data_IF_823762141810
#
_entry.id   IF_823762141810
#
_cell.length_a   1.000
_cell.length_b   1.000
_cell.length_c   1.000
_cell.angle_alpha   90.00
_cell.angle_beta   90.00
_cell.angle_gamma   90.00
#
_symmetry.space_group_name_H-M   'P 1'
#
loop_
_entity.id
_entity.type
_entity.pdbx_description
1 polymer ?
#
# COMPACT_ATOMS: atom_id res chain seq x y z
N UNK A 1 21.16 34.43 -42.61
CA UNK A 1 19.61 35.35 -41.63
C UNK A 1 18.60 34.50 -41.43
N UNK A 2 17.86 34.60 -40.14
CA UNK A 2 17.07 34.42 -39.85
C UNK A 2 16.53 32.34 -40.50
N UNK A 3 17.07 31.75 -38.72
CA UNK A 3 16.41 31.20 -37.87
C UNK A 3 15.05 30.34 -38.20
N UNK A 4 15.82 29.15 -38.02
CA UNK A 4 14.16 27.92 -37.83
C UNK A 4 14.25 27.88 -35.95
N UNK A 5 12.91 28.60 -35.69
CA UNK A 5 12.49 28.34 -34.34
C UNK A 5 11.61 26.75 -34.55
N UNK A 6 12.57 25.41 -34.04
CA UNK A 6 12.11 24.36 -33.83
C UNK A 6 11.67 24.12 -32.24
N UNK A 7 10.41 24.14 -32.13
CA UNK A 7 9.28 24.13 -30.93
C UNK A 7 10.61 22.85 -30.25
N UNK A 8 10.90 22.71 -29.50
CA UNK A 8 11.26 21.51 -29.00
C UNK A 8 10.49 21.37 -27.80
N UNK A 9 9.11 20.27 -28.61
CA UNK A 9 8.90 19.63 -27.11
C UNK A 9 9.34 18.51 -26.25
N UNK A 10 9.73 18.78 -25.08
CA UNK A 10 10.07 17.86 -23.90
C UNK A 10 9.56 16.77 -23.42
N UNK A 11 8.25 16.83 -23.49
CA UNK A 11 7.33 15.84 -23.16
C UNK A 11 6.59 15.49 -24.39
N UNK A 12 7.19 14.10 -24.85
CA UNK A 12 6.17 13.63 -26.01
C UNK A 12 4.72 12.59 -25.99
N UNK A 13 4.94 12.64 -23.81
CA UNK A 13 3.49 11.95 -23.75
C UNK A 13 3.51 12.31 -22.22
N UNK A 14 2.61 12.82 -21.40
CA UNK A 14 2.89 13.28 -20.11
C UNK A 14 2.21 12.45 -19.39
N UNK A 15 1.41 10.89 -19.41
CA UNK A 15 1.15 9.88 -19.11
C UNK A 15 2.50 9.39 -18.27
N UNK A 16 3.44 9.45 -18.97
CA UNK A 16 4.94 8.65 -18.76
C UNK A 16 5.76 9.00 -17.68
N UNK A 17 5.17 10.25 -16.88
CA UNK A 17 5.70 11.04 -15.86
C UNK A 17 4.66 10.74 -14.73
N UNK A 18 3.48 10.15 -14.93
CA UNK A 18 2.64 9.96 -14.13
C UNK A 18 3.19 8.51 -13.15
N UNK A 19 3.53 8.84 -11.85
CA UNK A 19 3.60 7.59 -11.20
C UNK A 19 3.12 6.59 -10.74
N UNK A 20 1.72 6.66 -11.29
CA UNK A 20 0.66 5.98 -11.07
C UNK A 20 0.03 5.27 -12.61
N UNK A 21 0.58 5.68 -13.54
CA UNK A 21 0.99 5.50 -15.16
C UNK A 21 1.42 3.58 -15.42
N UNK A 22 0.82 2.61 -15.02
CA UNK A 22 1.06 1.58 -15.13
C UNK A 22 1.54 1.59 -16.76
N UNK A 23 2.55 1.79 -17.80
CA UNK A 23 3.19 1.41 -18.92
C UNK A 23 2.45 0.60 -19.87
N UNK A 24 2.09 0.96 -21.17
CA UNK A 24 1.81 -0.60 -21.71
C UNK A 24 3.01 -1.50 -22.22
N UNK A 25 2.64 -2.32 -22.55
CA UNK A 25 3.86 -3.80 -22.87
C UNK A 25 4.94 -3.53 -23.59
N UNK A 26 4.73 -2.46 -24.38
CA UNK A 26 6.04 -2.29 -24.84
C UNK A 26 6.81 -1.52 -24.91
N UNK A 27 7.91 -0.86 -23.08
CA UNK A 27 8.75 -0.48 -22.55
C UNK A 27 9.61 -1.81 -21.62
N UNK A 28 9.27 -2.87 -21.88
CA UNK A 28 9.81 -3.96 -21.16
C UNK A 28 11.12 -4.56 -21.85
N UNK A 29 12.30 -4.11 -20.98
CA UNK A 29 13.25 -4.32 -21.34
C UNK A 29 13.99 -4.90 -19.63
N UNK A 30 13.03 -4.65 -18.63
CA UNK A 30 13.89 -4.22 -17.26
C UNK A 30 12.88 -5.56 -16.44
N UNK A 31 11.82 -5.28 -16.85
CA UNK A 31 10.36 -6.19 -15.66
C UNK A 31 10.60 -7.56 -15.22
N UNK A 32 12.04 -8.35 -15.85
CA UNK A 32 11.83 -9.58 -15.56
C UNK A 32 11.59 -9.86 -13.81
N UNK A 33 12.91 -8.82 -13.54
CA UNK A 33 13.55 -8.57 -11.91
C UNK A 33 12.66 -8.45 -11.03
N UNK A 34 11.19 -7.63 -11.61
CA UNK A 34 10.05 -6.81 -10.84
C UNK A 34 9.54 -8.03 -10.77
N UNK A 35 8.81 -8.49 -12.12
CA UNK A 35 7.49 -9.17 -11.95
C UNK A 35 8.20 -10.83 -10.89
N UNK A 36 9.46 -11.15 -10.91
CA UNK A 36 10.12 -12.07 -9.99
C UNK A 36 9.89 -11.46 -9.09
N UNK A 37 10.28 -10.43 -8.26
CA UNK A 37 9.85 -9.89 -7.24
C UNK A 37 8.64 -9.85 -6.65
N UNK A 38 7.45 -9.67 -7.37
CA UNK A 38 6.33 -9.36 -7.42
C UNK A 38 5.59 -11.01 -7.03
N UNK A 39 6.58 -11.78 -8.20
CA UNK A 39 5.95 -12.83 -7.93
C UNK A 39 6.24 -13.79 -6.25
N UNK A 40 7.62 -13.56 -5.68
CA UNK A 40 7.71 -13.71 -4.68
C UNK A 40 7.57 -12.92 -3.43
N UNK A 41 6.98 -11.27 -3.56
CA UNK A 41 6.08 -11.45 -2.51
C UNK A 41 4.77 -12.03 -2.30
N UNK A 42 4.03 -12.29 -3.40
CA UNK A 42 2.87 -12.74 -3.72
C UNK A 42 2.64 -14.60 -2.35
N UNK A 43 3.58 -14.90 -3.17
CA UNK A 43 3.97 -16.30 -2.09
C UNK A 43 4.09 -16.44 -1.09
N UNK A 44 5.54 -15.57 -0.74
CA UNK A 44 5.52 -14.87 0.62
C UNK A 44 4.38 -14.50 1.75
N UNK A 45 3.41 -13.94 1.09
CA UNK A 45 1.94 -13.31 1.45
C UNK A 45 1.05 -14.69 1.77
N UNK A 46 0.96 -15.27 0.91
CA UNK A 46 0.19 -16.61 0.95
C UNK A 46 0.61 -17.21 1.87
N UNK A 47 1.86 -17.93 1.93
CA UNK A 47 1.85 -19.10 3.36
C UNK A 47 2.61 -18.41 4.61
N UNK A 48 1.63 -16.32 4.53
CA UNK A 48 2.66 -16.15 5.78
C UNK A 48 1.41 -16.67 6.94
N UNK A 49 1.56 -16.66 8.15
CA UNK A 49 0.96 -16.30 9.10
C UNK A 49 0.07 -15.05 9.16
N UNK A 50 -1.18 -15.15 9.83
CA UNK A 50 -1.81 -14.25 10.28
C UNK A 50 -1.38 -13.22 11.27
N UNK A 51 -1.06 -11.51 10.87
CA UNK A 51 -0.03 -11.11 11.31
C UNK A 51 1.13 -10.88 10.76
N UNK A 52 1.82 -11.41 10.06
CA UNK A 52 2.94 -11.43 9.48
C UNK A 52 3.38 -9.80 8.69
N UNK A 53 4.77 -9.58 8.51
CA UNK A 53 4.79 -8.10 7.93
C UNK A 53 5.61 -8.56 6.69
N UNK A 54 5.71 -8.18 5.64
CA UNK A 54 6.82 -8.23 4.30
C UNK A 54 7.34 -7.27 4.36
N UNK A 55 8.45 -7.06 4.25
CA UNK A 55 9.10 -5.55 3.96
C UNK A 55 10.11 -5.65 2.81
N UNK A 56 10.09 -4.69 1.67
CA UNK A 56 10.44 -4.16 0.75
C UNK A 56 11.61 -3.22 0.92
N UNK A 57 12.87 -3.42 0.83
CA UNK A 57 13.79 -2.44 1.03
C UNK A 57 14.44 -2.30 -0.48
N UNK A 58 15.55 -1.09 -0.30
CA UNK A 58 16.27 -1.09 -1.44
C UNK A 58 16.41 0.27 -2.22
N UNK A 59 17.16 1.07 -2.81
CA UNK A 59 17.42 2.38 -3.13
C UNK A 59 16.95 2.90 -3.98
N UNK A 60 16.08 4.62 -3.79
CA UNK A 60 15.04 5.06 -4.20
C UNK A 60 15.68 4.58 -6.10
N UNK A 61 14.23 4.59 -6.45
CA UNK A 61 14.08 4.35 -7.87
C UNK A 61 14.58 2.95 -8.44
N UNK A 62 14.66 1.96 -7.61
CA UNK A 62 14.62 0.61 -8.04
C UNK A 62 12.67 -0.17 -8.07
N UNK A 63 12.07 0.48 -8.36
CA UNK A 63 10.93 -0.18 -8.35
C UNK A 63 9.85 -0.75 -7.46
N UNK A 64 10.44 -0.59 -6.02
CA UNK A 64 9.66 -0.67 -5.09
C UNK A 64 8.13 -0.56 -4.91
N UNK A 65 7.68 0.85 -4.98
CA UNK A 65 6.26 1.01 -5.02
C UNK A 65 5.39 0.70 -6.37
N UNK A 66 6.44 0.25 -7.55
CA UNK A 66 5.56 -0.58 -8.62
C UNK A 66 5.52 -2.09 -7.98
N UNK A 67 6.12 -2.33 -7.45
CA UNK A 67 6.66 -3.67 -7.06
C UNK A 67 4.72 -3.48 -6.15
N UNK A 68 4.66 -3.21 -5.27
CA UNK A 68 3.92 -3.13 -3.76
C UNK A 68 2.52 -2.99 -4.71
N UNK A 69 2.56 -1.75 -5.95
CA UNK A 69 1.09 -1.48 -6.47
C UNK A 69 0.67 -2.71 -6.87
N UNK A 70 1.64 -3.75 -7.75
CA UNK A 70 1.14 -5.05 -8.52
C UNK A 70 0.64 -5.90 -7.66
N UNK A 71 2.01 -5.88 -6.46
CA UNK A 71 1.09 -6.84 -5.76
C UNK A 71 -0.42 -6.34 -5.42
N UNK A 72 -1.00 -5.60 -5.03
CA UNK A 72 -1.92 -5.08 -4.22
C UNK A 72 -3.02 -5.58 -5.39
N UNK A 73 -2.81 -4.50 -6.73
CA UNK A 73 -3.59 -4.95 -7.74
C UNK A 73 -4.08 -6.64 -8.19
N UNK A 74 -2.92 -7.29 -7.81
CA UNK A 74 -3.10 -8.68 -7.92
C UNK A 74 -4.02 -9.82 -6.62
N UNK A 75 -3.51 -9.02 -5.71
CA UNK A 75 -4.50 -9.07 -4.38
C UNK A 75 -5.82 -9.01 -3.93
N UNK A 76 -5.94 -7.72 -4.73
CA UNK A 76 -7.58 -7.44 -5.28
C UNK A 76 -8.26 -8.22 -5.89
N UNK A 77 -7.83 -9.16 -7.28
CA UNK A 77 -8.71 -9.90 -7.68
C UNK A 77 -9.09 -11.22 -6.60
N UNK A 78 -8.81 -11.70 -5.78
CA UNK A 78 -9.23 -12.43 -5.30
C UNK A 78 -10.14 -11.56 -3.88
N UNK A 79 -11.61 -12.95 -3.87
CA UNK A 79 -12.66 -12.29 -3.56
C UNK A 79 -12.56 -12.16 -1.69
N UNK A 80 -11.59 -13.20 -1.36
CA UNK A 80 -11.45 -13.26 -0.10
C UNK A 80 -10.39 -12.25 0.75
N UNK A 81 -10.31 -11.18 0.37
CA UNK A 81 -9.16 -10.28 0.71
C UNK A 81 -9.50 -8.96 0.63
N UNK A 82 -9.21 -8.30 1.63
CA UNK A 82 -9.16 -6.82 1.59
C UNK A 82 -8.30 -5.83 1.91
N UNK A 83 -7.95 -4.90 0.71
CA UNK A 83 -6.59 -4.55 0.81
C UNK A 83 -6.70 -2.62 1.16
N UNK A 84 -5.53 -2.50 1.63
CA UNK A 84 -5.31 -1.24 1.55
C UNK A 84 -3.69 -0.62 1.35
N UNK A 85 -3.93 0.44 0.69
CA UNK A 85 -2.30 1.28 0.68
C UNK A 85 -2.30 2.72 0.97
N UNK A 86 -1.34 2.58 1.91
CA UNK A 86 -1.38 4.28 2.33
C UNK A 86 0.26 4.95 1.90
N UNK A 87 0.26 5.20 1.26
CA UNK A 87 1.56 6.34 1.03
C UNK A 87 1.75 7.49 2.69
N UNK A 88 3.49 6.75 3.38
CA UNK A 88 3.49 7.38 4.50
C UNK A 88 4.07 8.69 3.72
N UNK A 89 4.54 9.38 2.87
CA UNK A 89 5.03 10.47 2.87
C UNK A 89 3.43 11.62 3.07
N UNK A 90 2.61 11.45 2.10
CA UNK A 90 1.53 12.08 2.73
C UNK A 90 0.63 11.76 3.86
N UNK A 91 0.84 11.08 4.29
CA UNK A 91 -0.07 10.39 5.80
C UNK A 91 0.99 10.15 6.86
N UNK A 92 1.93 11.10 7.19
CA UNK A 92 3.12 10.56 8.21
C UNK A 92 2.80 10.71 9.70
N UNK A 93 1.37 10.99 9.96
CA UNK A 93 1.20 10.63 11.26
C UNK A 93 0.48 9.80 11.58
N UNK A 94 0.28 8.65 12.89
CA UNK A 94 -0.75 7.69 13.18
C UNK A 94 -2.17 8.20 12.79
N UNK A 95 -2.92 9.15 13.30
CA UNK A 95 -3.94 9.54 12.84
C UNK A 95 -4.34 9.07 11.43
N UNK A 96 -3.47 10.16 10.92
CA UNK A 96 -3.92 10.24 9.21
C UNK A 96 -3.92 8.43 8.37
N UNK A 97 -2.98 8.24 8.95
CA UNK A 97 -2.55 6.98 8.13
C UNK A 97 -3.76 6.05 8.82
N UNK A 98 -4.41 5.89 10.15
CA UNK A 98 -4.82 5.06 10.33
C UNK A 98 -6.68 5.29 9.90
N UNK A 99 -6.67 6.28 9.36
CA UNK A 99 -8.00 6.94 8.98
C UNK A 99 -7.46 5.90 7.24
N UNK A 100 -6.73 6.24 6.60
CA UNK A 100 -6.67 5.90 5.27
C UNK A 100 -6.83 4.83 5.19
N UNK A 101 -6.08 3.79 6.11
CA UNK A 101 -6.21 2.39 6.39
C UNK A 101 -7.76 1.94 6.46
N UNK A 102 -8.74 2.36 7.56
CA UNK A 102 -9.67 2.09 7.79
C UNK A 102 -10.70 2.59 6.63
N UNK A 103 -10.46 3.87 5.80
CA UNK A 103 -11.24 3.94 4.62
C UNK A 103 -11.27 3.06 3.32
N UNK A 104 -9.84 2.65 3.36
CA UNK A 104 -9.70 1.67 2.02
C UNK A 104 -10.29 0.30 2.83
N UNK A 105 -10.26 -0.16 3.74
CA UNK A 105 -10.53 -1.41 4.41
C UNK A 105 -12.12 -1.37 4.42
N UNK A 106 -13.11 -0.31 4.58
CA UNK A 106 -14.72 0.17 4.49
C UNK A 106 -14.51 -0.66 5.66
N UNK A 107 -13.90 0.16 7.13
CA UNK A 107 -14.43 -0.26 8.18
C UNK A 107 -14.79 0.96 8.94
N UNK A 108 -15.57 0.79 10.43
CA UNK A 108 -15.77 2.46 11.28
C UNK A 108 -16.21 2.71 10.73
N UNK A 109 -17.28 2.54 9.32
CA UNK A 109 -18.60 3.33 9.00
C UNK A 109 -17.47 4.88 8.43
N UNK A 110 -18.78 5.72 8.55
CA UNK A 110 -18.23 7.24 8.06
C UNK A 110 -16.78 7.89 8.79
N UNK A 111 -15.89 7.65 8.02
CA UNK A 111 -14.42 8.67 8.80
C UNK A 111 -14.74 9.82 8.32
N UNK A 112 -14.47 10.73 9.59
CA UNK A 112 -14.26 11.97 9.02
C UNK A 112 -12.36 12.35 9.64
N UNK A 113 -11.57 12.30 8.70
CA UNK A 113 -10.43 13.32 8.73
C UNK A 113 -9.76 13.64 9.79
N UNK A 114 -10.69 14.44 10.45
CA UNK A 114 -10.38 15.27 11.63
C UNK A 114 -10.96 15.06 12.56
N UNK A 115 -12.31 14.02 12.72
CA UNK A 115 -13.37 14.31 13.83
C UNK A 115 -13.62 12.96 14.40
N UNK A 116 -13.28 12.20 13.72
CA UNK A 116 -13.34 10.06 14.33
C UNK A 116 -12.54 10.58 15.14
N UNK A 117 -12.43 9.93 16.51
CA UNK A 117 -11.28 9.71 17.40
C UNK A 117 -10.68 8.31 16.89
N UNK A 118 -9.46 8.12 16.89
CA UNK A 118 -8.15 7.48 17.05
C UNK A 118 -8.29 6.33 17.60
N UNK A 119 -9.48 6.29 18.58
CA UNK A 119 -9.75 5.05 19.47
C UNK A 119 -10.97 4.15 18.59
N UNK A 120 -11.71 4.93 18.13
CA UNK A 120 -12.60 3.92 16.93
C UNK A 120 -12.17 3.71 15.74
N UNK A 121 -11.17 3.99 14.95
CA UNK A 121 -10.57 3.42 14.35
C UNK A 121 -9.68 2.55 14.71
N UNK A 122 -8.97 2.75 15.87
CA UNK A 122 -8.75 1.12 16.60
C UNK A 122 -9.48 0.17 16.72
N UNK A 123 -10.25 0.31 17.08
CA UNK A 123 -11.63 -0.74 17.89
C UNK A 123 -11.58 -1.42 16.63
N UNK A 124 -12.26 -0.35 15.48
CA UNK A 124 -13.06 -0.79 13.57
C UNK A 124 -11.86 -1.82 13.15
N UNK A 125 -10.66 -1.37 13.00
CA UNK A 125 -9.36 -1.84 12.41
C UNK A 125 -8.74 -3.27 13.09
N UNK A 126 -8.87 -3.11 14.57
CA UNK A 126 -8.47 -4.80 15.59
C UNK A 126 -10.20 -5.49 15.43
N UNK A 127 -11.34 -4.87 15.19
CA UNK A 127 -12.55 -5.90 14.83
C UNK A 127 -12.38 -7.29 14.58
N UNK A 128 -13.12 -8.19 15.09
CA UNK A 128 -13.02 -9.32 14.35
C UNK A 128 -13.72 -9.62 13.01
N UNK A 129 -12.94 -10.22 12.16
CA UNK A 129 -13.50 -10.21 10.75
C UNK A 129 -12.94 -11.68 9.88
N UNK A 130 -13.73 -12.35 9.43
CA UNK A 130 -13.88 -13.63 8.34
C UNK A 130 -13.01 -13.22 7.00
N UNK A 131 -12.49 -12.15 6.72
CA UNK A 131 -11.62 -11.47 5.46
C UNK A 131 -10.02 -11.63 5.91
N UNK A 132 -9.46 -11.78 5.15
CA UNK A 132 -8.21 -11.05 5.60
C UNK A 132 -7.84 -9.83 4.69
N UNK A 133 -7.04 -9.33 5.91
CA UNK A 133 -6.60 -8.03 5.25
C UNK A 133 -4.79 -7.76 4.83
N UNK A 134 -4.45 -7.20 3.88
CA UNK A 134 -3.85 -6.89 3.58
C UNK A 134 -3.11 -5.20 3.39
N UNK A 135 -2.04 -4.52 4.38
CA UNK A 135 -1.88 -3.31 4.24
C UNK A 135 -0.67 -3.05 4.03
N UNK A 136 -0.37 -2.53 2.76
CA UNK A 136 0.58 -1.58 2.08
C UNK A 136 0.90 -0.35 2.47
N UNK A 137 2.40 -0.07 3.47
CA UNK A 137 2.87 1.45 4.14
C UNK A 137 3.77 1.65 3.04
N UNK A 138 3.72 2.28 1.97
CA UNK A 138 4.40 3.18 0.58
C UNK A 138 5.58 4.04 1.58
N UNK A 139 7.04 3.91 1.74
CA UNK A 139 7.75 4.72 2.37
C UNK A 139 7.67 4.63 3.65
N UNK A 140 7.27 3.75 4.18
CA UNK A 140 6.95 3.51 5.91
C UNK A 140 8.12 4.19 6.37
N UNK A 141 9.63 4.50 6.06
CA UNK A 141 10.39 5.22 6.59
C UNK A 141 10.31 6.62 7.19
N UNK A 142 8.79 7.24 6.74
CA UNK A 142 8.41 8.44 6.98
C UNK A 142 7.70 8.59 8.47
N UNK A 143 6.62 7.51 8.40
CA UNK A 143 6.21 7.71 9.47
C UNK A 143 6.72 7.90 10.76
N UNK A 144 6.21 8.78 11.40
CA UNK A 144 6.65 9.41 12.52
C UNK A 144 6.70 8.70 14.46
N UNK A 145 5.45 8.50 13.95
CA UNK A 145 5.25 7.33 14.96
C UNK A 145 5.36 6.13 15.32
N UNK A 146 5.80 4.85 15.61
CA UNK A 146 5.96 3.96 15.85
C UNK A 146 4.68 2.84 16.32
N UNK A 147 3.99 3.76 17.11
CA UNK A 147 2.16 3.05 17.39
C UNK A 147 1.62 2.87 16.15
N UNK A 148 1.75 2.92 14.60
CA UNK A 148 0.89 3.00 13.81
C UNK A 148 1.27 1.39 13.28
N UNK A 149 2.44 0.33 12.95
CA UNK A 149 2.86 -0.97 13.21
C UNK A 149 2.74 -1.32 13.98
N UNK A 150 2.36 -0.75 15.37
CA UNK A 150 1.94 -1.68 16.48
C UNK A 150 0.62 -2.11 16.56
N UNK A 151 -0.27 -0.72 16.64
CA UNK A 151 -2.02 -0.81 16.03
C UNK A 151 -2.12 -1.41 14.81
N UNK A 152 -1.84 -1.82 13.85
CA UNK A 152 -1.87 -3.01 12.13
C UNK A 152 -1.33 -4.14 12.61
N UNK A 153 -0.55 -4.43 13.10
CA UNK A 153 -0.07 -5.63 14.33
C UNK A 153 -1.20 -6.75 14.77
N UNK A 154 -1.06 -5.66 15.85
CA UNK A 154 -2.51 -6.42 16.92
C UNK A 154 -3.57 -6.43 16.38
N UNK A 155 -4.34 -7.52 16.78
CA UNK A 155 -5.63 -8.21 16.63
C UNK A 155 -5.39 -8.49 18.41
N UNK A 156 -7.12 -7.97 19.00
CA UNK A 156 -7.29 -8.78 20.33
C UNK A 156 -7.21 -10.60 19.87
N UNK A 157 -6.37 -11.15 20.45
CA UNK A 157 -6.07 -12.49 21.13
C UNK A 157 -7.41 -12.72 21.88
N UNK A 158 -8.35 -13.33 21.44
CA UNK A 158 -9.52 -13.83 21.97
C UNK A 158 -9.16 -15.40 22.56
N UNK A 159 -9.13 -15.53 24.09
CA UNK A 159 -8.62 -17.03 24.31
C UNK A 159 -9.50 -17.00 24.70
N UNK A 160 -10.04 -18.20 23.58
CA UNK A 160 -11.31 -19.05 23.95
C UNK A 160 -10.89 -20.04 24.87
N UNK A 161 -11.32 -19.32 26.21
CA UNK A 161 -11.70 -20.51 27.37
C UNK A 161 -12.58 -21.66 26.79
N UNK A 162 -11.48 -23.03 26.36
CA UNK A 162 -11.77 -24.03 26.10
C UNK A 162 -12.81 -24.39 27.55
N UNK A 163 -13.78 -25.21 27.21
CA UNK A 163 -15.63 -25.91 27.91
C UNK A 163 -14.26 -27.13 28.63
#
# INVERSE_FOLDING_TARGET
MCQRESTRTVILDRQVLDSTAVPDQELIVHRGRELEDCRTALDLLADAPTNSCLVIHGPPGTGKTMIACEVLRRLRQQDALQTAYVDCWEHYSEHHALCEVASALDVGGIIHRNSTPTRELIDALQATTDQRRVVVLDEAEMVTDANLFRTLRERPVWMSSVS
#
